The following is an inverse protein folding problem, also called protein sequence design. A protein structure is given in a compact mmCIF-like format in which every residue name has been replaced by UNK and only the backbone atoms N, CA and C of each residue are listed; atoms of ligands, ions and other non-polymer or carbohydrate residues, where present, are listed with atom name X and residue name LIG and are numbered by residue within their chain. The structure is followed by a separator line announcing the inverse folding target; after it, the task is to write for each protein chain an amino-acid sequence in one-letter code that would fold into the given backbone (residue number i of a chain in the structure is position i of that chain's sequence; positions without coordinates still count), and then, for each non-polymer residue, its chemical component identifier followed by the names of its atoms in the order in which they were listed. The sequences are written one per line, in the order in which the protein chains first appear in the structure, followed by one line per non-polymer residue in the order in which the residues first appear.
data_IF_844669082037
#
_entry.id   IF_844669082037
#
_cell.length_a   1.000
_cell.length_b   1.000
_cell.length_c   1.000
_cell.angle_alpha   90.00
_cell.angle_beta   90.00
_cell.angle_gamma   90.00
#
_symmetry.space_group_name_H-M   'P 1'
#
loop_
_entity.id
_entity.type
_entity.pdbx_description
1 polymer ?
#
# COMPACT_ATOMS: atom_id res chain seq x y z
N UNK A 1 -9.00 -11.45 4.75
CA UNK A 1 -9.64 -9.98 4.23
C UNK A 1 -8.66 -9.18 3.22
N UNK A 2 -9.11 -8.60 2.27
CA UNK A 2 -8.10 -7.60 1.48
C UNK A 2 -9.11 -6.44 1.37
N UNK A 3 -8.40 -5.41 0.40
CA UNK A 3 -9.32 -4.02 0.33
C UNK A 3 -10.13 -4.11 -1.51
N UNK A 4 -9.55 -5.45 -2.40
CA UNK A 4 -9.71 -5.30 -3.23
C UNK A 4 -8.99 -4.79 -4.46
N UNK A 5 -8.00 -3.76 -3.76
CA UNK A 5 -7.51 -2.70 -4.83
C UNK A 5 -6.13 -3.16 -4.71
N UNK A 6 -5.44 -2.79 -5.70
CA UNK A 6 -4.20 -3.16 -5.75
C UNK A 6 -3.04 -1.73 -6.01
N UNK A 7 -1.81 -1.49 -5.16
CA UNK A 7 -1.02 -0.18 -6.06
C UNK A 7 0.37 -0.90 -6.24
N UNK A 8 0.83 -0.31 -6.99
CA UNK A 8 2.55 -0.54 -7.91
C UNK A 8 3.07 -0.46 -6.51
N UNK A 9 4.72 -1.22 -6.50
CA UNK A 9 5.66 -0.89 -5.79
C UNK A 9 6.21 0.67 -5.23
N UNK A 10 6.25 1.10 -7.18
CA UNK A 10 6.40 2.36 -6.90
C UNK A 10 5.82 3.41 -6.22
N UNK A 11 4.41 3.45 -6.68
CA UNK A 11 3.15 4.28 -6.11
C UNK A 11 3.41 4.56 -4.65
N UNK A 12 3.17 3.01 -3.90
CA UNK A 12 3.51 2.72 -2.21
C UNK A 12 4.51 3.11 -1.50
N UNK A 13 5.82 3.47 -2.44
CA UNK A 13 7.16 3.75 -2.62
C UNK A 13 6.88 5.26 -2.03
N UNK A 14 6.48 6.06 -2.87
CA UNK A 14 6.34 7.18 -3.06
C UNK A 14 5.28 7.74 -2.09
N UNK A 15 3.99 6.81 -1.65
CA UNK A 15 3.19 7.38 -0.75
C UNK A 15 3.92 7.45 0.74
N UNK A 16 4.96 5.98 1.14
CA UNK A 16 5.25 6.47 2.33
C UNK A 16 6.61 7.51 2.15
N UNK A 17 7.19 8.09 1.08
CA UNK A 17 8.08 9.15 1.39
C UNK A 17 7.60 10.14 1.61
N UNK A 18 6.39 10.26 1.13
CA UNK A 18 5.52 11.89 1.31
C UNK A 18 4.87 11.73 3.17
N UNK A 19 4.48 11.02 3.39
CA UNK A 19 4.06 10.49 4.48
C UNK A 19 5.38 10.50 5.61
N UNK A 20 6.60 9.94 5.56
CA UNK A 20 8.22 10.34 6.15
C UNK A 20 8.46 11.28 5.79
N UNK A 21 7.93 12.12 5.04
CA UNK A 21 8.81 13.88 4.79
C UNK A 21 10.31 13.60 4.04
N UNK A 22 10.23 12.32 3.31
CA UNK A 22 12.01 11.94 2.87
C UNK A 22 11.55 12.88 1.34
N UNK A 23 13.54 13.83 1.44
CA UNK A 23 13.45 14.60 0.16
C UNK A 23 14.43 14.00 -0.10
N UNK A 24 14.81 12.94 -0.37
CA UNK A 24 15.86 12.28 -1.37
C UNK A 24 14.74 11.66 -2.56
N UNK A 25 15.77 10.85 -3.47
CA UNK A 25 15.38 10.31 -4.63
C UNK A 25 14.68 8.63 -4.44
N UNK A 26 14.01 7.94 -5.16
CA UNK A 26 13.97 6.52 -5.07
C UNK A 26 14.98 6.41 -6.32
N UNK A 27 16.01 5.22 -6.52
CA UNK A 27 15.83 4.63 -7.52
C UNK A 27 15.74 3.40 -7.73
N UNK A 28 15.16 2.48 -8.37
CA UNK A 28 14.53 1.28 -8.77
C UNK A 28 15.51 0.72 -9.60
N UNK A 29 16.14 -0.34 -8.96
CA UNK A 29 17.37 -1.23 -9.86
C UNK A 29 16.40 -2.44 -10.46
N UNK A 30 16.65 -2.09 -11.79
CA UNK A 30 15.33 -3.03 -13.06
C UNK A 30 16.27 -4.24 -13.18
N UNK A 31 17.74 -4.30 -12.87
CA UNK A 31 18.26 -6.03 -13.05
C UNK A 31 18.17 -6.62 -12.13
N UNK A 32 16.88 -6.66 -11.40
CA UNK A 32 16.69 -7.66 -9.54
C UNK A 32 15.59 -8.26 -10.63
N UNK A 33 15.12 -9.42 -10.36
CA UNK A 33 13.81 -9.64 -10.82
C UNK A 33 12.73 -9.35 -10.37
N UNK A 34 11.51 -8.78 -11.19
CA UNK A 34 10.17 -8.72 -10.22
C UNK A 34 9.33 -10.12 -9.85
N UNK A 35 8.27 -9.90 -8.64
CA UNK A 35 7.70 -11.06 -8.45
C UNK A 35 6.43 -11.42 -9.06
N UNK A 36 5.65 -11.57 -8.78
CA UNK A 36 4.13 -11.80 -9.53
C UNK A 36 3.97 -10.61 -9.95
N UNK A 37 3.10 -10.08 -11.01
CA UNK A 37 3.35 -8.63 -11.62
C UNK A 37 1.70 -7.99 -10.81
N UNK A 38 0.82 -8.63 -10.50
CA UNK A 38 -0.33 -8.58 -9.84
C UNK A 38 -0.90 -9.75 -9.07
N UNK A 39 -0.73 -9.09 -7.63
CA UNK A 39 -1.19 -10.05 -6.61
C UNK A 39 -2.90 -9.70 -5.56
N UNK A 40 -3.80 -9.44 -6.29
CA UNK A 40 -4.74 -8.77 -5.30
C UNK A 40 -6.08 -9.95 -5.43
N UNK A 41 -6.52 -10.25 -3.75
CA UNK A 41 -7.80 -10.61 -3.70
C UNK A 41 -9.03 -10.70 -4.08
N UNK A 42 -9.87 -10.97 -4.77
CA UNK A 42 -11.03 -10.79 -5.24
C UNK A 42 -12.52 -10.81 -3.79
N UNK A 43 -12.79 -9.27 -3.10
CA UNK A 43 -13.49 -8.78 -2.14
C UNK A 43 -15.21 -9.04 -1.90
N UNK A 44 -15.60 -9.71 -3.67
CA UNK A 44 -17.08 -9.58 -3.85
C UNK A 44 -17.87 -10.89 -2.41
N UNK A 45 -17.42 -11.46 -1.84
CA UNK A 45 -17.98 -12.22 -1.00
C UNK A 45 -18.31 -11.74 0.13
N UNK A 46 -17.13 -10.60 0.62
CA UNK A 46 -17.06 -10.05 2.03
C UNK A 46 -18.21 -9.03 1.73
N UNK A 47 -17.90 -8.08 0.77
CA UNK A 47 -19.01 -6.79 0.41
C UNK A 47 -20.59 -7.81 0.64
N UNK A 48 -21.00 -8.76 -0.34
CA UNK A 48 -21.35 -9.26 0.02
C UNK A 48 -22.01 -9.72 1.04
N UNK A 49 -21.62 -9.76 2.19
CA UNK A 49 -21.84 -10.10 3.59
C UNK A 49 -21.94 -8.92 4.12
N UNK A 50 -21.94 -7.64 3.49
CA UNK A 50 -22.12 -6.49 4.53
C UNK A 50 -20.54 -5.89 5.22
N UNK A 51 -19.43 -6.50 4.76
CA UNK A 51 -17.87 -6.37 4.89
C UNK A 51 -17.63 -5.53 4.11
N UNK A 52 -17.07 -4.15 4.62
CA UNK A 52 -15.78 -2.95 3.69
C UNK A 52 -14.78 -2.98 4.92
N UNK A 53 -13.61 -2.88 4.18
CA UNK A 53 -12.92 -2.55 4.74
C UNK A 53 -13.01 -0.38 5.35
N UNK A 54 -12.86 -0.03 6.14
CA UNK A 54 -12.90 1.57 6.08
C UNK A 54 -11.58 2.11 6.89
N UNK A 55 -10.47 1.99 6.76
CA UNK A 55 -8.92 2.36 6.20
C UNK A 55 -9.32 2.19 5.11
N UNK A 56 -8.42 3.18 4.43
CA UNK A 56 -7.74 3.46 2.87
C UNK A 56 -6.28 3.28 3.15
N UNK A 57 -5.57 3.35 2.51
CA UNK A 57 -4.21 3.23 2.50
C UNK A 57 -3.35 3.39 3.27
N UNK A 58 -3.69 5.31 2.76
CA UNK A 58 -2.64 6.23 2.58
C UNK A 58 -2.59 6.74 4.65
N UNK A 59 -4.19 6.56 4.68
CA UNK A 59 -4.50 6.68 6.27
C UNK A 59 -3.59 5.37 7.35
N UNK A 60 -4.01 4.53 6.35
CA UNK A 60 -3.14 3.26 7.30
C UNK A 60 -1.67 4.03 7.12
N UNK A 61 -0.81 4.38 6.19
CA UNK A 61 0.14 4.67 6.31
C UNK A 61 0.85 5.42 6.96
N UNK A 62 0.03 6.67 7.31
CA UNK A 62 0.01 7.35 8.41
C UNK A 62 -0.19 7.08 9.77
N UNK A 63 -0.73 6.56 9.49
CA UNK A 63 -1.42 5.51 11.07
C UNK A 63 -0.50 4.82 11.94
N UNK A 64 0.33 4.09 11.26
CA UNK A 64 1.48 3.35 11.27
C UNK A 64 2.87 3.89 11.46
N UNK A 65 3.24 5.04 10.61
CA UNK A 65 4.16 5.92 10.64
C UNK A 65 4.19 6.89 12.09
N UNK A 66 2.94 7.35 12.62
CA UNK A 66 2.62 8.13 13.69
C UNK A 66 2.81 6.82 15.20
N UNK A 67 2.37 5.46 14.73
CA UNK A 67 2.98 4.83 15.96
C UNK A 67 4.33 4.53 15.83
N UNK A 68 4.93 4.48 14.87
CA UNK A 68 6.27 4.16 14.95
C UNK A 68 6.86 5.22 15.67
N UNK A 69 6.91 6.38 15.71
CA UNK A 69 7.58 7.88 16.19
C UNK A 69 7.08 7.70 17.78
N UNK A 70 6.13 6.86 18.52
CA UNK A 70 6.09 6.83 19.81
C UNK A 70 6.71 5.77 20.34
#
# INVERSE_FOLDING_TARGET
MGTGNDITIKDLANLIKEVVGFKGEFVFNLDKPDGTMRKVTNVSKLEKLGWQHSIKLEKGVQMMYDWYLK
#
